data_IF_157840541378
#
_entry.id   IF_157840541378
#
_cell.length_a   1.000
_cell.length_b   1.000
_cell.length_c   1.000
_cell.angle_alpha   90.00
_cell.angle_beta   90.00
_cell.angle_gamma   90.00
#
_symmetry.space_group_name_H-M   'P 1'
#
loop_
_entity.id
_entity.type
_entity.pdbx_description
1 polymer ?
#
# COMPACT_ATOMS: atom_id res chain seq x y z
N UNK A 1 16.60 -16.88 47.42
CA UNK A 1 16.96 -16.08 46.25
C UNK A 1 16.33 -16.16 45.35
N UNK A 2 15.23 -15.66 45.24
CA UNK A 2 14.26 -16.41 43.65
C UNK A 2 14.88 -16.26 42.34
N UNK A 3 15.12 -17.03 41.95
CA UNK A 3 16.00 -16.75 40.54
C UNK A 3 14.63 -16.44 39.64
N UNK A 4 14.37 -15.43 39.48
CA UNK A 4 13.70 -15.07 38.04
C UNK A 4 14.47 -14.95 37.27
N UNK A 5 14.10 -16.32 36.49
CA UNK A 5 13.74 -17.07 35.09
C UNK A 5 13.32 -15.83 34.00
N UNK A 6 13.69 -15.26 33.13
CA UNK A 6 13.01 -14.29 32.79
C UNK A 6 12.65 -15.08 31.59
N UNK A 7 11.11 -15.18 31.91
CA UNK A 7 10.28 -15.42 30.74
C UNK A 7 9.86 -14.78 29.70
N UNK A 8 10.70 -15.37 28.07
CA UNK A 8 10.80 -14.44 27.07
C UNK A 8 9.09 -14.59 26.96
N UNK A 9 8.53 -13.81 26.49
CA UNK A 9 7.12 -13.86 26.25
C UNK A 9 7.16 -14.96 24.91
N UNK A 10 6.87 -16.14 25.09
CA UNK A 10 6.48 -17.11 24.11
C UNK A 10 5.30 -16.62 23.20
N UNK A 11 5.92 -15.84 22.06
CA UNK A 11 4.83 -15.13 21.05
C UNK A 11 4.57 -16.48 19.90
N UNK A 12 3.26 -16.16 20.29
CA UNK A 12 2.24 -17.25 19.53
C UNK A 12 2.00 -16.72 17.59
N UNK A 13 2.35 -17.46 17.14
CA UNK A 13 2.67 -16.96 15.57
C UNK A 13 1.03 -16.96 14.73
N UNK A 14 0.03 -17.35 15.89
CA UNK A 14 -1.61 -17.60 15.28
C UNK A 14 -2.34 -15.90 15.44
N UNK A 15 -1.64 -15.14 16.23
CA UNK A 15 -1.56 -13.65 16.50
C UNK A 15 -1.27 -13.20 15.99
N UNK A 16 -1.56 -11.96 15.94
CA UNK A 16 -1.11 -10.35 15.26
C UNK A 16 -0.53 -9.39 16.64
N UNK A 17 0.51 -8.86 16.23
CA UNK A 17 1.24 -7.96 16.94
C UNK A 17 1.25 -6.79 16.58
N UNK A 18 1.45 -5.49 17.37
CA UNK A 18 1.85 -4.27 17.08
C UNK A 18 3.19 -3.56 17.80
N UNK A 19 3.64 -2.83 17.13
CA UNK A 19 4.98 -2.10 17.40
C UNK A 19 6.22 -3.16 16.98
N UNK A 20 6.36 -3.68 16.05
CA UNK A 20 7.19 -4.46 15.28
C UNK A 20 8.45 -4.22 15.07
N UNK A 21 9.19 -4.37 15.55
CA UNK A 21 10.82 -4.03 15.56
C UNK A 21 10.79 -4.38 13.65
N UNK A 22 11.56 -3.26 12.96
CA UNK A 22 11.57 -3.09 11.81
C UNK A 22 13.10 -3.64 11.01
N UNK A 23 13.20 -4.51 10.07
CA UNK A 23 14.65 -5.32 9.51
C UNK A 23 14.34 -4.88 8.41
N UNK A 24 15.86 -4.07 7.63
CA UNK A 24 16.03 -3.16 6.44
C UNK A 24 16.60 -4.35 5.34
N UNK A 25 16.36 -5.04 4.52
CA UNK A 25 17.42 -5.94 3.27
C UNK A 25 18.09 -4.67 2.42
N UNK A 26 18.82 -4.45 2.18
CA UNK A 26 20.27 -3.75 1.31
C UNK A 26 21.04 -4.21 1.34
N UNK A 27 21.17 -3.50 -0.35
CA UNK A 27 22.35 -4.19 -1.07
C UNK A 27 22.18 -4.04 -2.81
N UNK A 28 23.58 -4.07 -3.61
CA UNK A 28 23.23 -3.89 -4.87
C UNK A 28 22.10 -4.95 -5.48
N UNK A 29 21.90 -4.97 -6.54
CA UNK A 29 20.80 -5.07 -7.33
C UNK A 29 20.99 -7.34 -7.36
N UNK A 30 21.03 -8.08 -7.72
CA UNK A 30 21.07 -9.19 -8.01
C UNK A 30 21.62 -9.99 -6.84
N UNK A 31 21.78 -9.24 -5.98
CA UNK A 31 22.57 -10.14 -4.86
C UNK A 31 21.07 -11.09 -4.15
N UNK A 32 20.61 -11.06 -4.12
CA UNK A 32 19.29 -12.30 -3.37
C UNK A 32 17.96 -11.43 -2.43
N UNK A 33 18.30 -9.86 -2.26
CA UNK A 33 17.23 -9.42 -1.57
C UNK A 33 15.58 -10.22 -1.41
N UNK A 34 15.42 -10.51 -2.77
CA UNK A 34 14.00 -10.50 -2.93
C UNK A 34 13.76 -12.09 -2.42
N UNK A 35 14.83 -12.78 -2.81
CA UNK A 35 14.71 -14.27 -2.06
C UNK A 35 14.68 -14.79 -0.90
N UNK A 36 15.41 -13.84 -0.32
CA UNK A 36 15.92 -13.46 1.53
C UNK A 36 14.44 -13.36 2.07
N UNK A 37 13.99 -12.02 1.45
CA UNK A 37 12.97 -11.67 1.77
C UNK A 37 11.74 -12.53 2.18
N UNK A 38 11.78 -12.86 0.71
CA UNK A 38 10.48 -14.67 0.47
C UNK A 38 10.45 -15.11 1.02
N UNK A 39 11.79 -15.83 1.79
CA UNK A 39 12.27 -17.09 2.34
C UNK A 39 12.10 -16.90 3.45
N UNK A 40 12.02 -15.75 4.59
CA UNK A 40 11.53 -15.26 5.69
C UNK A 40 10.54 -14.79 5.57
N UNK A 41 9.48 -14.35 4.81
CA UNK A 41 7.92 -14.38 4.85
C UNK A 41 7.23 -15.66 5.09
N UNK A 42 8.23 -17.19 4.43
CA UNK A 42 7.65 -18.13 4.46
C UNK A 42 7.99 -19.18 5.73
N UNK A 43 8.57 -18.34 6.70
CA UNK A 43 8.51 -19.24 7.83
C UNK A 43 7.44 -19.09 8.55
N UNK A 44 6.35 -18.55 8.45
CA UNK A 44 4.86 -19.11 8.75
C UNK A 44 3.75 -18.27 8.31
N UNK A 45 3.46 -18.70 6.94
CA UNK A 45 2.08 -17.85 6.20
C UNK A 45 0.89 -18.45 6.32
N UNK A 46 -0.02 -18.19 7.36
CA UNK A 46 -1.36 -18.29 7.59
C UNK A 46 -1.93 -16.74 6.28
N UNK A 47 -2.27 -17.50 5.20
CA UNK A 47 -2.62 -17.45 4.17
C UNK A 47 -2.79 -15.80 3.37
N UNK A 48 -2.00 -15.88 3.03
CA UNK A 48 -2.40 -15.20 1.22
C UNK A 48 -1.14 -15.66 0.58
N UNK A 49 -1.62 -15.21 -0.74
CA UNK A 49 -1.27 -15.45 -2.28
C UNK A 49 0.22 -14.99 -2.37
N UNK A 50 1.26 -15.32 -3.05
CA UNK A 50 2.47 -14.47 -3.57
C UNK A 50 2.30 -14.51 -5.25
N UNK A 51 2.26 -13.21 -5.50
CA UNK A 51 2.85 -13.38 -7.35
C UNK A 51 4.25 -12.43 -6.66
N UNK A 52 4.76 -13.05 -7.42
CA UNK A 52 6.40 -12.57 -7.11
C UNK A 52 6.18 -12.23 -8.71
N UNK A 53 6.90 -10.76 -9.11
CA UNK A 53 7.90 -10.27 -9.94
C UNK A 53 7.47 -8.84 -10.09
N UNK A 54 8.44 -7.74 -10.04
CA UNK A 54 8.32 -6.55 -10.66
C UNK A 54 7.72 -5.67 -9.49
N UNK A 55 8.25 -5.01 -8.94
CA UNK A 55 8.69 -4.23 -7.75
C UNK A 55 10.29 -3.36 -7.86
N UNK A 56 10.11 -2.38 -8.26
CA UNK A 56 11.08 -1.14 -7.68
C UNK A 56 10.99 -0.13 -6.58
N UNK A 57 9.81 -0.85 -5.84
CA UNK A 57 9.57 -0.16 -4.38
C UNK A 57 9.25 -0.78 -3.62
N UNK A 58 9.96 -0.14 -2.39
CA UNK A 58 9.97 -1.28 -1.24
C UNK A 58 8.93 -1.75 -1.23
N UNK A 59 8.87 -3.53 -0.77
CA UNK A 59 7.80 -4.32 -0.29
C UNK A 59 8.58 -4.56 1.18
N UNK A 60 7.18 -4.48 2.25
CA UNK A 60 7.09 -4.54 3.72
C UNK A 60 6.17 -5.12 3.93
N UNK A 61 6.48 -6.22 4.68
CA UNK A 61 5.40 -7.50 5.39
C UNK A 61 6.42 -7.57 6.41
N UNK A 62 4.96 -8.39 7.72
CA UNK A 62 5.18 -9.00 8.62
C UNK A 62 5.15 -10.63 9.01
N UNK A 63 6.63 -10.76 9.73
CA UNK A 63 7.26 -12.25 9.76
C UNK A 63 7.03 -12.83 11.32
N UNK A 64 7.20 -13.77 11.20
CA UNK A 64 7.87 -14.24 12.04
C UNK A 64 9.52 -15.08 11.58
N UNK A 65 10.27 -14.80 12.54
CA UNK A 65 11.82 -15.02 12.65
C UNK A 65 11.81 -15.43 13.80
N UNK A 66 12.53 -17.01 13.72
CA UNK A 66 12.82 -17.45 15.03
C UNK A 66 11.72 -17.25 15.92
N UNK A 67 10.40 -17.91 16.15
CA UNK A 67 9.24 -17.66 16.72
C UNK A 67 9.18 -15.91 16.95
N UNK A 68 9.98 -15.05 16.64
CA UNK A 68 9.39 -13.93 16.88
C UNK A 68 9.20 -12.78 15.98
N UNK A 69 7.58 -11.91 16.26
CA UNK A 69 7.27 -11.23 14.90
C UNK A 69 7.85 -9.95 14.73
N UNK A 70 8.14 -10.14 13.78
CA UNK A 70 8.82 -8.78 13.05
C UNK A 70 8.17 -8.29 11.71
N UNK A 71 8.57 -6.82 11.29
CA UNK A 71 8.63 -6.13 9.84
C UNK A 71 9.99 -7.01 9.22
N UNK A 72 9.90 -7.19 8.01
CA UNK A 72 10.74 -7.33 7.14
C UNK A 72 10.43 -6.63 5.67
N UNK A 73 11.47 -5.79 5.44
CA UNK A 73 11.11 -4.46 4.06
C UNK A 73 12.61 -4.72 3.17
N UNK A 74 12.32 -5.30 1.81
CA UNK A 74 13.52 -5.33 0.81
C UNK A 74 13.41 -3.52 0.32
N UNK A 75 14.21 -3.22 -0.23
CA UNK A 75 14.57 -1.20 -0.35
C UNK A 75 14.48 -1.49 -2.01
N UNK A 76 14.14 -2.92 -2.93
CA UNK A 76 15.03 -3.43 -4.15
C UNK A 76 16.45 -2.69 -4.48
N UNK A 77 17.00 -3.64 -5.57
CA UNK A 77 17.89 -3.08 -5.88
C UNK A 77 18.62 -1.99 -6.04
N UNK A 78 19.81 -1.32 -5.43
CA UNK A 78 20.51 0.39 -5.45
C UNK A 78 20.75 0.17 -6.27
N UNK A 79 20.78 0.86 -6.97
CA UNK A 79 21.72 1.81 -8.14
C UNK A 79 23.10 2.39 -8.15
N UNK A 80 24.17 2.51 -7.99
CA UNK A 80 25.13 3.74 -7.55
C UNK A 80 25.63 4.57 -8.67
N UNK A 81 25.30 3.88 -9.69
CA UNK A 81 26.21 4.06 -10.85
C UNK A 81 25.24 5.85 -11.44
N UNK A 82 26.25 6.69 -11.13
CA UNK A 82 26.20 7.89 -12.01
C UNK A 82 25.95 8.65 -13.75
N UNK A 83 24.76 7.91 -14.34
CA UNK A 83 25.49 9.55 -15.78
C UNK A 83 24.88 10.51 -15.61
N UNK A 84 25.62 11.77 -14.94
CA UNK A 84 24.42 13.16 -14.81
C UNK A 84 24.40 13.40 -16.50
N UNK A 85 23.06 13.97 -16.79
CA UNK A 85 22.33 14.25 -17.71
C UNK A 85 21.54 13.28 -18.22
N UNK A 86 20.85 12.52 -17.45
CA UNK A 86 20.42 11.43 -18.41
C UNK A 86 18.53 11.46 -17.04
N UNK A 87 17.27 11.00 -18.37
CA UNK A 87 15.99 11.33 -17.26
C UNK A 87 16.08 9.86 -16.15
N UNK A 88 17.22 9.03 -15.92
CA UNK A 88 17.88 7.85 -15.20
C UNK A 88 18.17 8.73 -13.95
N UNK A 89 18.70 9.47 -13.97
CA UNK A 89 19.01 10.38 -12.52
C UNK A 89 18.34 11.18 -11.74
N UNK A 90 17.39 11.57 -12.71
CA UNK A 90 16.12 11.93 -11.35
C UNK A 90 15.46 11.04 -11.46
N UNK A 91 15.04 9.67 -11.16
CA UNK A 91 14.88 8.92 -10.51
C UNK A 91 15.44 8.18 -9.83
N UNK A 92 16.59 7.84 -9.78
CA UNK A 92 17.86 7.88 -8.86
C UNK A 92 17.45 8.62 -7.42
N UNK A 93 17.31 9.76 -7.75
CA UNK A 93 17.61 10.86 -6.29
C UNK A 93 16.66 10.16 -5.58
N UNK A 94 15.45 10.13 -6.42
CA UNK A 94 13.78 9.63 -5.95
C UNK A 94 14.38 7.83 -4.83
N UNK A 95 15.10 6.99 -5.41
CA UNK A 95 15.18 5.91 -4.96
C UNK A 95 16.36 5.82 -3.78
N UNK A 96 16.94 6.79 -3.53
CA UNK A 96 18.13 7.11 -2.54
C UNK A 96 17.52 7.64 -1.55
N UNK A 97 16.58 8.67 -1.69
CA UNK A 97 15.76 9.56 -0.72
C UNK A 97 15.34 8.58 0.10
N UNK A 98 14.43 7.28 -0.41
CA UNK A 98 13.71 6.25 0.45
C UNK A 98 13.90 5.09 0.84
N UNK A 99 15.55 4.97 0.49
CA UNK A 99 16.21 4.21 1.03
C UNK A 99 17.08 4.75 2.03
N UNK A 100 17.15 6.18 1.84
CA UNK A 100 17.79 6.35 3.16
C UNK A 100 17.09 6.36 4.68
N UNK A 101 15.57 6.83 4.45
CA UNK A 101 14.56 7.06 4.95
C UNK A 101 14.01 6.25 5.48
N UNK A 102 14.11 4.70 4.94
CA UNK A 102 13.74 3.53 5.61
C UNK A 102 15.41 3.15 6.43
N UNK A 103 16.68 3.24 6.11
CA UNK A 103 17.39 2.96 6.55
C UNK A 103 17.60 3.77 8.35
N UNK A 104 16.86 5.47 8.13
CA UNK A 104 16.65 5.77 9.32
C UNK A 104 15.70 5.21 10.05
N UNK A 105 14.40 4.63 9.55
CA UNK A 105 13.51 3.48 10.29
C UNK A 105 13.76 2.12 10.86
N UNK A 106 14.85 2.02 10.74
CA UNK A 106 15.23 0.29 10.90
C UNK A 106 15.73 0.59 12.25
N UNK A 107 15.34 -0.85 12.94
CA UNK A 107 15.66 -0.99 14.27
C UNK A 107 17.11 -1.76 13.85
N UNK A 108 16.80 -2.88 12.78
CA UNK A 108 18.36 -3.95 11.87
C UNK A 108 18.39 -3.39 10.76
N UNK A 109 19.42 -3.30 10.16
CA UNK A 109 19.88 -2.87 8.80
C UNK A 109 20.71 -4.39 8.30
N UNK A 110 19.87 -5.26 7.46
CA UNK A 110 20.83 -6.77 7.18
C UNK A 110 21.09 -6.11 5.53
N UNK A 111 22.41 -5.69 5.55
CA UNK A 111 23.61 -6.19 4.63
C UNK A 111 23.59 -7.10 3.62
N UNK A 112 22.82 -7.27 2.41
CA UNK A 112 23.21 -8.57 1.98
C UNK A 112 23.90 -8.39 0.75
N UNK A 113 24.99 -9.43 0.60
CA UNK A 113 26.32 -9.36 -0.21
C UNK A 113 26.52 -10.37 -1.39
N UNK A 114 27.15 -10.63 -2.33
CA UNK A 114 27.40 -11.71 -2.89
C UNK A 114 28.60 -12.58 -2.91
N UNK A 115 28.28 -13.76 -2.97
CA UNK A 115 29.60 -14.69 -2.91
C UNK A 115 30.74 -14.70 -4.08
N UNK A 116 31.89 -14.41 -3.76
CA UNK A 116 33.32 -13.95 -4.17
C UNK A 116 33.45 -12.26 -3.76
N UNK A 117 34.83 -11.87 -4.87
CA UNK A 117 35.26 -10.94 -4.20
C UNK A 117 34.53 -9.50 -4.03
N UNK A 118 34.65 -8.52 -3.31
CA UNK A 118 33.87 -7.70 -3.31
C UNK A 118 34.05 -6.55 -4.02
N UNK A 119 32.95 -6.04 -4.24
CA UNK A 119 33.03 -5.16 -6.09
C UNK A 119 33.41 -3.71 -5.77
N UNK A 120 33.45 -3.14 -6.65
CA UNK A 120 33.42 -1.41 -5.89
C UNK A 120 32.23 -0.85 -6.02
N UNK A 121 30.69 -1.39 -6.43
CA UNK A 121 29.50 -1.14 -5.97
C UNK A 121 29.00 -1.30 -4.50
N UNK A 122 29.82 -2.48 -4.22
CA UNK A 122 29.61 -3.07 -2.72
C UNK A 122 30.92 -1.99 -1.67
N UNK A 123 31.65 -2.17 -2.15
CA UNK A 123 32.73 -0.72 -1.50
C UNK A 123 31.37 0.50 -1.06
N UNK A 124 31.26 1.13 -2.21
CA UNK A 124 30.76 2.19 -1.99
C UNK A 124 29.08 2.44 -1.24
N UNK A 125 28.51 1.09 -1.26
CA UNK A 125 27.29 1.12 -1.05
C UNK A 125 27.43 0.72 1.29
N UNK A 126 28.78 -0.07 1.58
CA UNK A 126 29.29 -0.18 2.48
C UNK A 126 29.67 1.14 3.16
N UNK A 127 30.44 2.51 2.52
CA UNK A 127 30.88 3.70 2.97
C UNK A 127 29.60 4.22 3.01
N UNK A 128 28.59 4.32 2.45
CA UNK A 128 26.59 4.77 2.61
C UNK A 128 26.48 4.01 4.18
N UNK A 129 26.30 2.86 4.28
CA UNK A 129 26.13 2.64 5.60
C UNK A 129 26.74 2.60 6.76
N UNK A 130 28.27 3.18 6.60
CA UNK A 130 28.93 3.71 8.13
C UNK A 130 28.09 4.37 8.71
N UNK A 131 27.45 5.25 8.36
CA UNK A 131 26.39 5.92 9.76
C UNK A 131 25.46 5.23 10.47
N UNK A 132 25.49 3.69 9.95
CA UNK A 132 24.52 2.81 10.73
C UNK A 132 25.41 1.94 10.98
N UNK A 133 26.24 2.05 11.57
CA UNK A 133 27.17 0.30 11.83
C UNK A 133 26.70 0.13 13.22
N UNK A 134 26.32 0.46 14.06
CA UNK A 134 25.98 -0.12 14.93
C UNK A 134 24.33 -0.62 14.66
N UNK A 135 23.92 -0.65 14.29
CA UNK A 135 22.51 -1.63 13.64
C UNK A 135 22.84 -2.46 12.39
N UNK A 136 24.31 -2.63 12.27
CA UNK A 136 24.83 -3.56 10.70
C UNK A 136 24.66 -4.95 11.09
N UNK A 137 23.62 -5.45 10.46
CA UNK A 137 24.33 -7.17 9.87
C UNK A 137 24.57 -7.50 9.08
N UNK A 138 25.79 -8.21 8.60
CA UNK A 138 26.18 -8.56 6.94
C UNK A 138 25.94 -9.73 6.66
N UNK A 139 24.92 -10.46 5.45
CA UNK A 139 25.50 -11.68 5.36
C UNK A 139 25.63 -11.74 3.91
N UNK A 140 26.73 -12.76 3.52
CA UNK A 140 27.46 -13.31 1.86
C UNK A 140 26.07 -14.44 1.71
N UNK A 141 25.74 -13.83 0.35
CA UNK A 141 24.37 -14.82 0.09
C UNK A 141 24.83 -15.63 -0.93
N UNK A 142 24.25 -16.75 -1.39
CA UNK A 142 25.09 -17.47 -2.99
C UNK A 142 26.14 -18.21 -2.84
N UNK A 143 25.93 -18.92 -1.17
CA UNK A 143 27.62 -19.92 -0.71
C UNK A 143 27.05 -21.14 -0.81
N UNK A 144 26.25 -21.44 -1.43
CA UNK A 144 25.48 -23.03 -1.38
C UNK A 144 26.72 -23.64 -1.56
N UNK A 145 26.64 -24.78 -0.72
CA UNK A 145 27.84 -25.92 -0.80
C UNK A 145 29.45 -25.43 -0.64
N UNK A 146 29.59 -24.53 0.04
CA UNK A 146 30.95 -23.66 0.17
C UNK A 146 31.52 -22.85 -0.87
N UNK A 147 30.51 -22.51 -1.81
CA UNK A 147 31.16 -21.86 -2.77
C UNK A 147 31.68 -20.59 -2.49
N UNK A 148 32.37 -19.89 -3.47
CA UNK A 148 33.24 -18.75 -3.47
C UNK A 148 33.05 -18.60 -1.54
N UNK A 149 33.13 -19.20 -0.44
CA UNK A 149 33.24 -18.14 0.90
C UNK A 149 34.47 -17.87 0.94
N UNK A 150 36.09 -18.60 0.49
CA UNK A 150 37.23 -18.70 1.01
C UNK A 150 37.74 -17.13 0.24
N UNK A 151 36.95 -16.89 -0.93
CA UNK A 151 37.15 -15.26 -1.76
C UNK A 151 36.21 -13.93 -0.60
N UNK A 152 35.32 -15.07 -0.34
CA UNK A 152 33.94 -13.76 0.64
C UNK A 152 34.35 -13.96 1.86
N UNK A 153 35.53 -14.35 2.48
CA UNK A 153 36.33 -13.42 3.95
C UNK A 153 37.00 -12.54 3.79
N UNK A 154 37.18 -11.77 1.98
CA UNK A 154 37.75 -10.63 2.31
C UNK A 154 37.07 -9.19 2.55
N UNK A 155 35.81 -9.60 2.54
CA UNK A 155 34.76 -8.84 3.26
C UNK A 155 35.34 -8.38 4.61
N UNK A 156 35.74 -9.24 5.42
CA UNK A 156 36.19 -8.81 6.73
C UNK A 156 36.86 -7.17 6.99
N UNK A 157 38.03 -6.86 5.56
CA UNK A 157 38.46 -5.86 5.69
C UNK A 157 37.94 -4.65 5.49
N UNK A 158 36.73 -4.59 5.64
CA UNK A 158 35.61 -3.44 5.91
C UNK A 158 35.31 -3.05 7.26
N UNK A 159 36.20 -3.87 8.48
CA UNK A 159 36.01 -3.79 9.00
C UNK A 159 33.98 -4.38 9.81
N UNK A 160 34.02 -5.09 9.24
CA UNK A 160 32.50 -6.02 10.15
C UNK A 160 33.21 -6.63 10.94
N UNK A 161 32.45 -6.41 13.07
CA UNK A 161 32.70 -7.42 13.39
C UNK A 161 32.34 -8.96 13.02
N UNK A 162 31.08 -9.61 12.68
CA UNK A 162 30.64 -11.11 11.83
C UNK A 162 30.01 -11.01 10.31
N UNK A 163 30.63 -11.63 9.78
CA UNK A 163 29.58 -11.85 8.44
C UNK A 163 29.32 -13.38 8.37
N UNK A 164 28.12 -13.71 7.97
CA UNK A 164 27.04 -14.32 8.15
C UNK A 164 27.11 -15.19 6.86
N UNK A 165 27.27 -16.31 6.26
CA UNK A 165 27.61 -16.95 4.78
C UNK A 165 25.89 -17.50 5.00
N UNK A 166 25.53 -17.55 3.72
CA UNK A 166 23.69 -17.57 3.97
C UNK A 166 23.79 -18.53 2.40
N UNK A 167 22.54 -19.10 2.17
CA UNK A 167 22.15 -19.67 1.09
C UNK A 167 20.72 -19.39 0.89
N UNK A 168 20.08 -18.24 0.66
CA UNK A 168 18.50 -17.42 0.46
C UNK A 168 17.84 -18.37 -0.56
N UNK A 169 18.70 -19.22 -1.87
CA UNK A 169 17.52 -19.82 -2.75
C UNK A 169 17.48 -21.23 -1.82
N UNK A 170 18.75 -22.20 -1.63
CA UNK A 170 18.27 -23.55 -0.71
C UNK A 170 18.52 -23.94 0.44
N UNK A 171 18.55 -22.57 1.51
CA UNK A 171 17.72 -22.56 2.92
C UNK A 171 19.29 -22.56 3.87
N UNK A 172 20.91 -22.81 3.39
CA UNK A 172 21.73 -22.72 4.21
C UNK A 172 22.15 -21.71 5.19
N UNK A 173 22.18 -21.93 6.54
CA UNK A 173 22.19 -20.69 7.46
C UNK A 173 21.25 -20.00 7.99
N UNK A 174 20.31 -19.90 7.13
CA UNK A 174 19.18 -19.28 7.38
C UNK A 174 18.27 -19.29 8.86
N UNK A 175 18.19 -20.30 9.98
CA UNK A 175 18.21 -20.62 11.18
C UNK A 175 19.13 -19.46 11.64
N UNK A 176 20.59 -19.78 11.57
CA UNK A 176 21.69 -18.76 12.26
C UNK A 176 21.46 -17.57 11.98
N UNK A 177 21.12 -17.00 10.80
CA UNK A 177 20.51 -15.87 10.47
C UNK A 177 19.29 -15.00 11.02
N UNK A 178 18.34 -16.11 11.03
CA UNK A 178 17.41 -15.65 11.68
C UNK A 178 17.43 -15.62 13.83
N UNK A 179 18.23 -15.98 14.14
CA UNK A 179 19.11 -15.82 15.50
C UNK A 179 19.47 -14.38 15.63
N UNK A 180 20.59 -14.63 14.80
CA UNK A 180 21.15 -13.37 14.98
C UNK A 180 20.70 -11.73 14.14
N UNK A 181 19.26 -11.96 14.08
CA UNK A 181 18.55 -11.05 13.48
C UNK A 181 17.90 -10.79 14.39
N UNK A 182 16.85 -11.75 15.36
CA UNK A 182 16.22 -12.03 16.98
C UNK A 182 16.98 -11.22 18.22
N UNK A 183 18.41 -11.54 17.80
CA UNK A 183 19.23 -11.41 18.80
C UNK A 183 19.34 -9.96 19.03
N UNK A 184 19.55 -9.23 18.26
CA UNK A 184 19.54 -8.02 17.67
C UNK A 184 18.92 -6.94 18.15
N UNK A 185 17.44 -7.52 18.26
CA UNK A 185 16.29 -6.39 17.83
C UNK A 185 15.31 -6.62 19.47
N UNK A 186 14.72 -5.24 19.81
CA UNK A 186 14.18 -5.18 21.12
C UNK A 186 12.84 -5.31 21.05
N UNK A 187 12.11 -6.19 21.43
CA UNK A 187 10.97 -7.00 21.45
C UNK A 187 10.11 -6.81 22.68
N UNK A 188 10.75 -5.80 23.76
CA UNK A 188 10.03 -4.93 24.63
C UNK A 188 9.23 -4.50 24.79
N UNK A 189 8.27 -3.63 23.54
CA UNK A 189 7.57 -3.00 23.06
C UNK A 189 6.57 -3.76 22.14
N UNK A 190 6.95 -4.83 21.87
CA UNK A 190 5.72 -5.67 21.30
C UNK A 190 4.54 -6.50 21.83
N UNK A 191 3.39 -5.93 21.60
CA UNK A 191 2.44 -6.39 22.14
C UNK A 191 1.52 -6.89 21.19
N UNK A 192 0.38 -7.87 22.06
CA UNK A 192 -0.13 -8.78 21.10
C UNK A 192 -1.78 -7.65 21.01
N UNK A 193 -1.69 -7.72 19.59
CA UNK A 193 -3.13 -6.92 18.71
C UNK A 193 -2.63 -6.32 17.13
N UNK A 194 -3.96 -6.58 16.66
CA UNK A 194 -3.73 -5.97 15.14
C UNK A 194 -3.06 -4.31 15.22
N UNK A 195 -2.46 -4.41 13.67
CA UNK A 195 -1.50 -3.03 13.87
C UNK A 195 -2.93 -2.36 13.57
N UNK A 196 -3.28 -1.07 13.62
CA UNK A 196 -4.22 -0.03 14.17
C UNK A 196 -4.71 0.26 13.03
N UNK A 197 -5.63 -0.49 12.53
CA UNK A 197 -6.01 0.05 11.09
C UNK A 197 -6.55 1.44 11.01
N UNK A 198 -6.22 2.45 10.15
CA UNK A 198 -6.06 3.42 10.28
C UNK A 198 -6.89 3.41 8.76
N UNK A 199 -8.25 4.79 8.80
CA UNK A 199 -8.53 4.58 7.50
C UNK A 199 -8.36 6.11 6.82
N UNK A 200 -7.10 6.09 5.53
CA UNK A 200 -6.24 7.06 5.30
C UNK A 200 -7.12 7.56 3.90
N UNK A 201 -7.18 8.55 4.57
CA UNK A 201 -7.96 9.69 3.61
C UNK A 201 -7.15 11.17 3.20
N UNK A 202 -7.44 11.04 1.65
CA UNK A 202 -6.14 11.73 0.88
C UNK A 202 -7.70 13.01 0.92
N UNK A 203 -7.30 14.62 0.80
CA UNK A 203 -8.60 15.72 0.31
C UNK A 203 -7.69 15.89 -1.06
N UNK A 204 -8.15 16.01 -1.87
CA UNK A 204 -7.89 16.59 -3.53
C UNK A 204 -9.39 17.97 -3.91
N UNK A 205 -8.39 18.09 -4.73
CA UNK A 205 -9.13 19.36 -5.73
C UNK A 205 -8.77 20.43 -6.23
N UNK A 206 -9.18 21.71 -7.14
CA UNK A 206 -9.11 22.56 -7.00
C UNK A 206 -8.56 23.61 -6.11
N UNK A 207 -7.54 24.61 -5.70
CA UNK A 207 -7.79 25.63 -5.32
C UNK A 207 -8.83 26.23 -4.48
N UNK A 208 -8.93 27.05 -3.27
CA UNK A 208 -10.12 27.44 -2.94
C UNK A 208 -11.27 27.09 -2.35
N UNK A 209 -11.27 25.12 -2.87
CA UNK A 209 -12.74 24.32 -2.78
C UNK A 209 -12.39 24.38 -1.37
N UNK A 210 -12.29 24.82 -0.56
CA UNK A 210 -12.08 24.42 1.20
C UNK A 210 -11.58 23.30 1.50
N UNK A 211 -10.70 22.85 0.80
CA UNK A 211 -9.62 21.59 1.33
C UNK A 211 -9.07 21.96 2.44
N UNK A 212 -8.06 22.73 2.61
CA UNK A 212 -7.64 23.36 4.17
C UNK A 212 -8.92 23.67 5.27
N UNK A 213 -9.72 23.89 5.05
CA UNK A 213 -11.05 24.46 5.81
C UNK A 213 -11.34 22.94 6.64
N UNK A 214 -11.55 22.25 5.77
CA UNK A 214 -12.05 20.94 6.22
C UNK A 214 -11.07 19.67 6.65
N UNK A 215 -9.59 19.77 6.01
CA UNK A 215 -8.78 19.01 6.96
C UNK A 215 -8.21 19.63 8.65
N UNK A 216 -8.59 20.82 8.65
CA UNK A 216 -8.77 21.68 9.76
C UNK A 216 -9.71 21.31 10.74
N UNK A 217 -10.89 20.84 9.98
CA UNK A 217 -11.97 20.76 11.32
C UNK A 217 -11.71 19.21 11.53
N UNK A 218 -11.49 18.26 10.65
CA UNK A 218 -11.46 16.93 11.07
C UNK A 218 -9.43 17.07 11.73
N UNK A 219 -9.06 17.81 12.08
CA UNK A 219 -7.76 17.64 12.70
C UNK A 219 -7.83 18.22 14.07
N UNK A 220 -8.87 19.11 14.46
CA UNK A 220 -8.73 19.90 15.90
C UNK A 220 -8.44 21.38 15.94
N UNK A 221 -7.91 21.70 15.16
CA UNK A 221 -7.58 23.35 15.65
C UNK A 221 -9.03 24.43 15.54
N UNK A 222 -9.98 23.59 15.47
CA UNK A 222 -11.22 24.52 15.67
C UNK A 222 -11.89 23.44 16.21
N UNK A 223 -11.90 23.50 17.33
CA UNK A 223 -12.42 22.77 18.63
C UNK A 223 -14.45 22.25 17.63
N UNK A 224 -14.39 20.88 17.79
CA UNK A 224 -16.04 20.30 18.36
C UNK A 224 -16.31 19.09 17.69
N UNK A 225 -15.42 17.91 17.68
CA UNK A 225 -16.10 16.81 17.16
C UNK A 225 -15.26 15.40 17.81
N UNK A 226 -14.33 15.19 17.55
CA UNK A 226 -13.36 14.37 17.76
C UNK A 226 -12.41 13.91 18.68
N UNK A 227 -12.28 14.90 20.16
CA UNK A 227 -11.63 14.41 21.16
C UNK A 227 -11.89 14.31 22.22
N UNK A 228 -12.44 13.06 22.75
CA UNK A 228 -13.32 12.95 23.86
C UNK A 228 -12.83 11.23 24.61
N UNK A 229 -11.28 11.33 24.20
CA UNK A 229 -10.73 10.65 24.92
C UNK A 229 -9.72 11.15 26.19
N UNK A 230 -9.99 11.70 27.20
CA UNK A 230 -9.17 11.61 28.61
C UNK A 230 -8.57 10.55 28.65
N UNK A 231 -7.10 10.98 28.30
CA UNK A 231 -5.99 10.10 28.78
C UNK A 231 -4.99 9.99 27.70
N UNK A 232 -4.47 10.92 26.25
CA UNK A 232 -3.54 10.47 25.43
C UNK A 232 -2.66 11.90 26.01
N UNK A 233 -1.45 11.42 26.85
CA UNK A 233 -0.48 12.23 26.58
C UNK A 233 0.34 11.38 25.60
N UNK A 234 0.97 12.18 24.64
CA UNK A 234 2.73 11.79 23.87
C UNK A 234 2.19 10.78 22.51
N UNK A 235 1.92 11.55 21.91
CA UNK A 235 2.06 11.68 19.88
C UNK A 235 1.47 11.48 19.08
N UNK A 236 1.01 13.07 18.96
CA UNK A 236 0.03 13.75 18.09
C UNK A 236 0.81 13.63 16.38
N UNK A 237 0.76 12.55 16.27
CA UNK A 237 0.96 12.39 14.41
C UNK A 237 0.03 13.52 14.25
N UNK A 238 0.90 14.18 13.00
CA UNK A 238 -0.21 15.56 12.30
C UNK A 238 -0.78 14.71 11.40
N UNK A 239 -1.94 14.95 11.24
CA UNK A 239 -3.27 14.58 10.92
C UNK A 239 -4.24 13.17 11.15
N UNK A 240 -4.02 12.70 12.40
CA UNK A 240 -4.89 11.55 12.69
C UNK A 240 -5.98 11.92 13.66
N UNK A 241 -6.97 11.36 13.50
CA UNK A 241 -8.29 11.47 14.31
C UNK A 241 -8.91 10.11 14.53
N UNK A 242 -9.83 10.62 15.40
CA UNK A 242 -10.85 8.90 15.85
C UNK A 242 -12.20 9.31 16.21
N UNK A 243 -13.33 8.68 15.19
CA UNK A 243 -14.73 9.27 14.89
C UNK A 243 -15.31 8.34 14.78
N UNK A 244 -16.71 7.82 15.96
CA UNK A 244 -17.05 6.65 16.17
C UNK A 244 -15.97 5.12 16.68
N UNK A 245 -15.10 5.57 17.15
CA UNK A 245 -14.01 4.11 17.53
C UNK A 245 -13.44 3.57 16.06
N UNK A 246 -13.24 4.54 14.70
CA UNK A 246 -12.71 4.50 13.68
C UNK A 246 -11.84 5.67 13.70
N UNK A 247 -10.41 4.70 14.06
CA UNK A 247 -8.58 5.94 13.52
C UNK A 247 -8.77 6.34 12.27
N UNK A 248 -8.47 7.42 12.04
CA UNK A 248 -8.49 8.35 10.66
C UNK A 248 -7.46 8.84 10.45
N UNK A 249 -6.30 8.86 9.44
CA UNK A 249 -5.37 9.46 9.09
C UNK A 249 -5.49 10.71 7.60
N UNK A 250 -5.43 11.92 7.72
CA UNK A 250 -5.34 12.74 6.88
C UNK A 250 -4.11 12.83 6.09
N UNK A 251 -4.11 12.31 4.89
CA UNK A 251 -2.69 12.49 4.20
C UNK A 251 -2.57 13.77 3.38
N UNK A 252 -1.18 13.98 3.87
CA UNK A 252 -0.65 15.86 3.09
C UNK A 252 -1.43 16.86 3.58
N UNK A 253 -1.79 16.87 5.03
CA UNK A 253 -1.78 17.89 5.43
C UNK A 253 -0.95 19.19 5.58
N UNK A 254 0.54 18.87 5.72
CA UNK A 254 1.64 19.76 5.47
C UNK A 254 1.40 20.46 3.91
N UNK A 255 0.79 20.34 3.26
CA UNK A 255 0.90 20.96 1.62
C UNK A 255 -0.53 21.55 1.64
N UNK A 256 -1.49 21.29 2.09
CA UNK A 256 -2.33 22.01 2.80
C UNK A 256 -2.21 23.04 3.96
N UNK A 257 -1.49 22.90 4.34
CA UNK A 257 -1.42 24.14 5.56
C UNK A 257 -0.46 25.19 5.13
N UNK A 258 0.72 24.89 3.89
CA UNK A 258 1.47 25.90 3.17
C UNK A 258 0.91 26.47 2.12
N UNK A 259 -0.53 25.98 1.44
CA UNK A 259 -1.08 26.79 0.72
C UNK A 259 -2.40 27.82 1.60
N UNK A 260 -2.30 27.63 2.91
CA UNK A 260 -2.76 28.67 3.45
C UNK A 260 -2.39 29.76 3.75
N UNK A 261 -1.07 30.01 3.42
CA UNK A 261 0.04 31.07 3.96
C UNK A 261 0.79 31.63 2.59
N UNK A 262 0.61 30.98 1.67
CA UNK A 262 1.35 31.25 0.46
C UNK A 262 0.02 31.68 -0.73
N UNK A 263 0.44 32.45 -1.65
CA UNK A 263 -0.17 33.08 -2.65
C UNK A 263 0.86 32.63 -3.81
N UNK A 264 0.99 31.23 -4.38
CA UNK A 264 2.31 30.92 -5.82
C UNK A 264 1.69 29.99 -6.32
N UNK A 265 2.19 30.14 -7.76
CA UNK A 265 1.14 29.98 -8.73
C UNK A 265 2.33 28.29 -9.22
N UNK A 266 1.61 27.12 -8.30
CA UNK A 266 2.10 26.20 -8.20
C UNK A 266 1.52 25.27 -8.77
N UNK A 267 0.67 24.92 -9.49
CA UNK A 267 -0.32 24.00 -10.35
C UNK A 267 0.35 22.68 -10.73
N UNK A 268 1.67 22.61 -11.07
CA UNK A 268 2.30 21.34 -11.61
C UNK A 268 2.54 20.25 -10.31
N UNK A 269 3.18 21.15 -9.79
CA UNK A 269 3.99 20.26 -8.65
C UNK A 269 2.70 19.55 -7.51
N UNK A 270 1.70 20.41 -7.58
CA UNK A 270 0.53 20.20 -6.93
C UNK A 270 -0.35 18.21 -7.53
N UNK A 271 -0.08 18.02 -9.29
CA UNK A 271 -0.87 17.46 -9.55
C UNK A 271 0.00 15.79 -8.59
N UNK A 272 1.83 15.79 -9.54
CA UNK A 272 2.63 14.80 -8.82
C UNK A 272 2.55 14.79 -7.65
N UNK A 273 2.30 15.34 -6.41
CA UNK A 273 1.89 15.21 -5.10
C UNK A 273 0.92 14.92 -4.80
N UNK A 274 -0.01 15.08 -5.64
CA UNK A 274 -1.65 14.62 -4.98
C UNK A 274 -1.31 12.75 -5.54
N UNK A 275 -1.03 12.55 -6.41
CA UNK A 275 -0.81 10.92 -7.02
C UNK A 275 0.39 10.52 -6.41
N UNK A 276 1.05 11.12 -5.87
CA UNK A 276 2.16 10.35 -4.38
C UNK A 276 1.28 9.97 -3.41
N UNK A 277 0.40 10.88 -3.14
CA UNK A 277 -0.30 11.24 -1.72
C UNK A 277 -1.27 9.79 -1.85
N UNK A 278 -1.82 9.62 -3.09
CA UNK A 278 -3.10 8.57 -3.40
C UNK A 278 -2.66 7.38 -3.44
N UNK A 279 -1.22 6.81 -3.38
CA UNK A 279 -0.90 5.64 -3.38
C UNK A 279 -0.51 4.90 -2.15
N UNK A 280 -0.96 6.45 -1.36
CA UNK A 280 -1.13 5.82 0.69
C UNK A 280 -2.41 5.90 1.15
N UNK A 281 -3.36 6.68 -0.05
CA UNK A 281 -4.98 6.83 0.86
C UNK A 281 -5.65 5.46 0.32
N UNK A 282 -6.93 5.05 1.11
CA UNK A 282 -7.55 4.03 0.52
C UNK A 282 -9.14 5.07 0.41
N UNK A 283 -8.98 5.95 0.65
CA UNK A 283 -10.25 7.02 0.22
C UNK A 283 -9.76 8.19 -0.24
N UNK A 284 -10.31 8.70 -1.23
CA UNK A 284 -9.98 10.20 -1.63
C UNK A 284 -11.26 10.97 -1.55
N UNK A 285 -11.18 11.88 -1.36
CA UNK A 285 -12.04 13.10 -0.89
C UNK A 285 -12.41 13.93 -1.83
N UNK A 286 -12.96 13.93 -2.47
CA UNK A 286 -12.46 15.30 -4.06
C UNK A 286 -13.70 15.91 -3.35
N UNK A 287 -12.69 17.57 -3.14
CA UNK A 287 -13.44 18.57 -2.84
C UNK A 287 -13.72 19.41 -4.18
N UNK A 288 -14.77 20.22 -4.15
CA UNK A 288 -15.74 20.31 -5.42
C UNK A 288 -16.49 22.15 -5.39
N UNK A 289 -15.96 23.52 -5.45
CA UNK A 289 -16.92 24.25 -4.67
C UNK A 289 -18.17 23.88 -5.80
N UNK A 290 -19.47 24.17 -5.18
CA UNK A 290 -19.94 24.02 -5.24
C UNK A 290 -21.08 25.56 -6.56
N UNK A 291 -20.14 26.29 -6.31
CA UNK A 291 -20.55 27.53 -6.80
C UNK A 291 -19.57 27.91 -8.64
N UNK A 292 -18.59 27.42 -7.77
CA UNK A 292 -17.54 27.15 -9.04
C UNK A 292 -17.61 25.94 -10.09
N UNK A 293 -18.32 24.50 -9.86
CA UNK A 293 -17.90 23.15 -10.67
C UNK A 293 -16.68 22.54 -10.70
N UNK A 294 -16.82 22.13 -11.73
CA UNK A 294 -15.69 21.13 -11.94
C UNK A 294 -14.47 21.60 -12.54
N UNK A 295 -13.80 21.43 -12.33
CA UNK A 295 -12.40 21.64 -12.97
C UNK A 295 -12.39 20.66 -14.13
N UNK A 296 -11.26 20.74 -15.44
CA UNK A 296 -10.90 19.60 -15.63
C UNK A 296 -9.48 19.07 -15.42
N UNK A 297 -8.74 19.18 -14.99
CA UNK A 297 -7.57 18.89 -14.39
C UNK A 297 -7.88 17.95 -13.02
N UNK A 298 -9.39 18.06 -12.31
CA UNK A 298 -9.67 17.17 -11.57
C UNK A 298 -9.99 15.44 -11.95
N UNK A 299 -10.28 15.68 -13.49
CA UNK A 299 -10.65 14.35 -13.71
C UNK A 299 -9.33 13.60 -14.00
N UNK A 300 -8.79 14.04 -14.45
CA UNK A 300 -7.44 13.39 -14.58
C UNK A 300 -7.08 12.27 -13.05
N UNK A 301 -6.80 13.77 -11.88
CA UNK A 301 -6.35 12.98 -10.75
C UNK A 301 -7.55 12.09 -10.32
N UNK A 302 -8.98 12.03 -10.18
CA UNK A 302 -9.79 11.19 -9.59
C UNK A 302 -9.90 9.88 -10.53
N UNK A 303 -9.81 9.89 -12.09
CA UNK A 303 -9.33 9.16 -12.83
C UNK A 303 -8.83 7.64 -12.26
N UNK A 304 -7.40 8.61 -12.14
CA UNK A 304 -6.13 7.78 -11.52
C UNK A 304 -6.44 7.13 -10.04
N UNK A 305 -6.83 8.08 -9.27
CA UNK A 305 -7.35 7.13 -7.73
C UNK A 305 -8.64 5.94 -7.93
N UNK A 306 -9.98 5.94 -9.46
CA UNK A 306 -10.29 4.47 -9.73
C UNK A 306 -9.78 3.80 -10.00
N UNK A 307 -8.61 4.18 -10.67
CA UNK A 307 -8.02 2.93 -11.85
C UNK A 307 -6.92 2.07 -10.96
N UNK A 308 -6.30 2.75 -9.70
CA UNK A 308 -5.69 2.38 -8.39
C UNK A 308 -6.71 1.75 -7.26
N UNK A 309 -7.87 1.67 -8.11
CA UNK A 309 -8.94 0.85 -6.64
C UNK A 309 -9.44 1.66 -5.53
N UNK A 310 -8.95 3.29 -5.71
CA UNK A 310 -9.50 3.78 -4.34
C UNK A 310 -10.63 4.16 -3.86
N UNK A 311 -11.46 4.34 -2.81
CA UNK A 311 -12.74 5.08 -2.41
C UNK A 311 -12.85 5.60 -2.99
N UNK A 312 -13.63 6.91 -3.73
CA UNK A 312 -13.84 7.86 -4.28
C UNK A 312 -15.06 8.69 -3.42
N UNK A 313 -15.17 9.59 -2.63
CA UNK A 313 -16.22 10.54 -2.65
C UNK A 313 -16.33 11.60 -3.09
N UNK A 314 -17.13 11.92 -4.00
CA UNK A 314 -17.21 13.37 -4.19
C UNK A 314 -17.83 14.51 -3.10
N UNK A 315 -17.60 15.92 -3.08
CA UNK A 315 -17.92 16.51 -1.92
C UNK A 315 -18.48 17.60 -2.83
N UNK A 316 -19.48 18.10 -3.19
CA UNK A 316 -19.98 19.81 -3.27
C UNK A 316 -19.52 20.52 -1.77
N UNK A 317 -18.95 21.06 -1.76
CA UNK A 317 -18.57 21.95 -0.33
C UNK A 317 -18.88 23.57 -1.07
N UNK A 318 -19.18 24.03 0.28
CA UNK A 318 -19.76 26.00 0.34
C UNK A 318 -20.98 25.16 0.17
N UNK A 319 -22.30 23.93 0.36
CA UNK A 319 -23.89 24.11 -0.19
C UNK A 319 -24.43 24.63 0.70
N UNK A 320 -23.56 25.49 1.95
CA UNK A 320 -24.39 26.76 2.37
C UNK A 320 -24.74 27.86 1.97
N UNK A 321 -23.75 27.97 0.82
CA UNK A 321 -24.17 29.15 -0.33
C UNK A 321 -24.78 29.25 -1.48
N UNK A 322 -25.78 28.35 -1.53
CA UNK A 322 -25.98 27.21 -3.00
C UNK A 322 -27.59 28.13 -2.47
N UNK A 323 -27.98 28.82 -3.73
CA UNK A 323 -29.72 29.29 -3.70
C UNK A 323 -30.47 28.08 -3.77
N UNK A 324 -30.95 27.02 -3.08
CA UNK A 324 -31.89 26.21 -3.20
C UNK A 324 -33.08 26.21 -3.79
N UNK A 325 -33.50 27.73 -4.09
CA UNK A 325 -34.65 28.39 -4.65
C UNK A 325 -34.24 27.29 -6.51
N UNK A 326 -32.96 27.63 -7.00
CA UNK A 326 -32.42 28.55 -8.18
C UNK A 326 -31.46 27.11 -8.92
N UNK A 327 -31.16 26.25 -7.58
CA UNK A 327 -30.46 25.01 -7.66
C UNK A 327 -30.73 23.73 -7.23
N UNK A 328 -31.11 22.45 -7.31
CA UNK A 328 -31.31 21.56 -6.74
C UNK A 328 -30.35 20.48 -6.35
N UNK A 329 -29.63 19.95 -5.43
CA UNK A 329 -28.85 19.16 -5.38
C UNK A 329 -28.72 17.79 -6.13
N UNK A 330 -29.98 17.45 -6.16
CA UNK A 330 -30.72 16.42 -7.40
C UNK A 330 -29.96 16.52 -8.85
N UNK A 331 -29.96 17.62 -9.28
CA UNK A 331 -29.79 18.13 -10.73
C UNK A 331 -28.18 18.00 -10.78
N UNK A 332 -27.75 18.79 -9.51
CA UNK A 332 -25.68 18.83 -9.35
C UNK A 332 -25.62 17.51 -9.51
N UNK A 333 -26.07 16.34 -8.64
CA UNK A 333 -25.72 15.23 -8.70
C UNK A 333 -25.55 14.49 -10.00
N UNK A 334 -27.09 14.58 -10.34
CA UNK A 334 -27.34 13.78 -12.26
C UNK A 334 -26.05 14.24 -12.96
N UNK A 335 -25.65 15.63 -12.79
CA UNK A 335 -24.80 16.30 -13.90
C UNK A 335 -23.20 15.69 -13.76
N UNK A 336 -22.99 15.34 -12.44
CA UNK A 336 -21.68 15.12 -11.81
C UNK A 336 -22.03 13.53 -12.41
N UNK A 337 -23.21 12.70 -12.04
CA UNK A 337 -22.98 11.20 -12.21
C UNK A 337 -22.94 11.11 -14.07
N UNK A 338 -23.06 11.95 -14.71
CA UNK A 338 -23.07 11.92 -16.60
C UNK A 338 -21.57 12.20 -16.49
N UNK A 339 -21.00 13.90 -15.75
CA UNK A 339 -19.72 13.23 -16.43
C UNK A 339 -18.82 12.93 -15.76
N UNK A 340 -19.25 12.11 -15.01
CA UNK A 340 -17.97 10.62 -14.18
C UNK A 340 -19.00 9.02 -14.48
N UNK A 341 -19.27 8.99 -15.54
CA UNK A 341 -19.98 8.03 -15.82
C UNK A 341 -19.53 6.40 -15.70
N UNK A 342 -18.09 6.78 -15.56
CA UNK A 342 -17.09 5.32 -15.15
C UNK A 342 -17.23 5.28 -13.97
N UNK A 343 -17.59 6.52 -13.06
CA UNK A 343 -18.13 6.25 -11.62
C UNK A 343 -19.37 6.79 -11.01
N UNK A 344 -20.42 6.13 -11.81
CA UNK A 344 -21.98 6.23 -11.05
C UNK A 344 -22.20 5.95 -9.85
N UNK A 345 -21.09 4.80 -9.08
CA UNK A 345 -20.85 4.54 -8.24
C UNK A 345 -20.84 5.44 -7.18
N UNK A 346 -19.78 6.42 -7.58
CA UNK A 346 -19.03 6.99 -6.01
C UNK A 346 -20.37 8.04 -5.79
N UNK A 347 -19.95 8.05 -4.33
CA UNK A 347 -21.29 8.76 -3.79
C UNK A 347 -20.81 10.52 -3.81
N UNK A 348 -22.10 11.12 -3.91
CA UNK A 348 -21.91 12.45 -4.17
C UNK A 348 -22.57 13.00 -2.34
N UNK A 349 -22.19 13.90 -2.23
CA UNK A 349 -22.48 14.93 -0.76
C UNK A 349 -22.45 16.30 -0.80
N UNK A 350 -23.11 16.74 -0.13
CA UNK A 350 -23.15 18.08 -0.10
C UNK A 350 -22.73 18.49 1.43
N UNK A 351 -21.27 19.32 1.62
CA UNK A 351 -20.70 19.76 2.54
C UNK A 351 -20.62 21.31 3.09
N UNK A 352 -20.79 22.06 4.32
CA UNK A 352 -20.37 23.23 4.56
C UNK A 352 -18.81 23.07 5.48
N UNK A 353 -17.63 22.78 4.64
CA UNK A 353 -16.62 22.95 5.65
C UNK A 353 -16.26 23.96 6.76
N UNK A 354 -16.75 25.10 6.24
CA UNK A 354 -16.62 26.03 7.30
C UNK A 354 -17.83 26.06 8.40
N UNK A 355 -19.17 25.59 8.24
CA UNK A 355 -19.97 25.49 9.19
C UNK A 355 -19.82 23.77 9.68
N UNK A 356 -19.46 23.27 9.27
CA UNK A 356 -19.24 21.68 9.60
C UNK A 356 -20.52 20.75 8.86
N UNK A 357 -21.41 21.50 8.48
CA UNK A 357 -22.58 20.86 8.27
C UNK A 357 -22.44 19.37 6.61
N UNK A 358 -23.00 18.51 7.27
CA UNK A 358 -22.41 17.26 6.42
C UNK A 358 -21.49 16.36 6.17
N UNK A 359 -20.27 16.97 7.46
CA UNK A 359 -19.43 16.50 7.71
C UNK A 359 -19.52 14.98 8.36
N UNK A 360 -20.12 15.00 9.14
CA UNK A 360 -20.33 13.58 10.01
C UNK A 360 -20.99 13.04 9.28
N UNK A 361 -22.09 12.88 7.66
CA UNK A 361 -22.24 12.38 7.00
C UNK A 361 -21.05 11.55 5.54
N UNK A 362 -20.03 12.57 5.92
CA UNK A 362 -18.88 12.28 4.86
C UNK A 362 -18.08 11.33 5.81
N UNK A 363 -18.22 11.66 7.07
CA UNK A 363 -17.44 10.37 7.53
C UNK A 363 -17.86 9.15 7.70
N UNK A 364 -19.36 9.06 8.06
CA UNK A 364 -20.02 8.09 7.52
C UNK A 364 -19.75 7.06 6.63
N UNK A 365 -19.68 7.95 5.49
CA UNK A 365 -20.03 7.52 3.91
C UNK A 365 -17.89 6.54 4.16
N UNK A 366 -17.49 7.62 4.32
CA UNK A 366 -15.84 7.00 4.48
C UNK A 366 -15.43 5.89 5.17
N UNK A 367 -16.47 5.45 6.43
CA UNK A 367 -16.32 4.01 7.49
C UNK A 367 -17.35 3.37 6.43
N UNK A 368 -17.95 3.54 5.47
CA UNK A 368 -18.60 2.78 5.30
C UNK A 368 -18.14 2.63 3.37
N UNK A 369 -17.48 3.46 2.90
CA UNK A 369 -16.72 2.36 1.81
C UNK A 369 -15.37 2.16 2.17
N UNK A 370 -15.15 1.81 3.47
CA UNK A 370 -13.58 1.18 3.72
C UNK A 370 -14.16 -0.41 4.40
N UNK A 371 -15.24 0.03 4.87
CA UNK A 371 -15.77 -1.34 4.72
C UNK A 371 -16.21 -2.61 3.80
N UNK A 372 -16.36 -1.44 2.57
CA UNK A 372 -16.65 -2.01 1.41
C UNK A 372 -15.13 -2.83 0.85
N UNK A 373 -14.10 -2.13 1.00
CA UNK A 373 -12.84 -2.30 0.54
C UNK A 373 -11.90 -2.85 1.06
N UNK A 374 -12.42 -3.45 2.78
CA UNK A 374 -11.87 -4.66 3.42
C UNK A 374 -12.44 -5.60 3.05
N UNK A 375 -13.47 -5.76 2.42
CA UNK A 375 -14.64 -7.22 2.47
C UNK A 375 -13.55 -8.06 2.09
N UNK A 376 -14.05 -9.31 2.74
CA UNK A 376 -13.05 -10.50 1.62
C UNK A 376 -14.61 -11.47 1.47
N UNK A 377 -14.48 -12.05 0.38
CA UNK A 377 -15.37 -12.94 -0.60
C UNK A 377 -14.54 -14.11 -0.45
N UNK A 378 -15.27 -15.24 0.47
CA UNK A 378 -14.61 -17.13 0.08
C UNK A 378 -14.71 -17.57 -1.39
N UNK A 379 -14.17 -17.94 -1.79
CA UNK A 379 -13.95 -18.11 -3.02
C UNK A 379 -14.64 -19.13 -3.50
N UNK A 380 -15.51 -19.85 -2.38
CA UNK A 380 -16.51 -20.88 -2.87
C UNK A 380 -17.85 -20.03 -3.40
N UNK A 381 -18.28 -19.32 -2.24
CA UNK A 381 -18.93 -18.55 -2.38
C UNK A 381 -19.35 -17.69 -3.72
N UNK A 382 -18.28 -16.90 -4.23
CA UNK A 382 -17.74 -16.30 -5.12
C UNK A 382 -17.96 -17.27 -6.41
N UNK A 383 -17.45 -18.24 -6.92
CA UNK A 383 -17.86 -19.10 -7.72
C UNK A 383 -19.31 -19.05 -7.74
N UNK A 384 -19.91 -19.67 -6.88
CA UNK A 384 -21.24 -20.03 -7.04
C UNK A 384 -22.29 -18.90 -7.48
N UNK A 385 -21.67 -17.64 -6.95
CA UNK A 385 -22.16 -16.80 -7.65
C UNK A 385 -21.91 -16.30 -9.41
N UNK A 386 -20.73 -16.41 -9.68
CA UNK A 386 -19.90 -16.56 -11.06
C UNK A 386 -20.98 -17.53 -11.90
N UNK A 387 -21.22 -18.72 -11.14
CA UNK A 387 -21.44 -19.57 -11.84
C UNK A 387 -22.94 -19.29 -12.40
N UNK A 388 -24.13 -18.32 -11.66
CA UNK A 388 -25.11 -17.95 -11.57
C UNK A 388 -25.63 -16.65 -12.40
N UNK A 389 -24.38 -16.12 -12.78
CA UNK A 389 -23.81 -15.01 -13.89
C UNK A 389 -23.92 -15.81 -14.88
N UNK A 390 -22.90 -16.39 -15.21
CA UNK A 390 -22.59 -16.89 -16.69
C UNK A 390 -23.66 -17.59 -16.93
N UNK A 391 -24.69 -18.54 -15.93
CA UNK A 391 -25.89 -19.14 -16.40
C UNK A 391 -26.85 -18.24 -16.81
N UNK A 392 -27.09 -16.85 -16.55
CA UNK A 392 -27.89 -15.84 -16.41
C UNK A 392 -27.87 -15.10 -18.08
N UNK A 393 -26.34 -14.70 -18.05
CA UNK A 393 -25.94 -14.08 -19.20
C UNK A 393 -24.64 -15.19 -20.11
N UNK A 394 -24.55 -15.97 -20.73
CA UNK A 394 -23.58 -16.80 -21.49
C UNK A 394 -22.58 -16.00 -22.43
N UNK A 395 -21.35 -16.44 -22.46
CA UNK A 395 -20.39 -15.34 -23.06
C UNK A 395 -20.76 -15.97 -24.46
N UNK A 396 -20.35 -15.04 -25.27
CA UNK A 396 -20.63 -15.25 -26.69
C UNK A 396 -19.76 -16.44 -27.63
N UNK A 397 -20.85 -16.82 -28.42
CA UNK A 397 -20.22 -18.31 -29.01
C UNK A 397 -19.69 -18.00 -30.51
N UNK A 398 -19.91 -16.95 -30.86
CA UNK A 398 -19.18 -16.67 -31.96
C UNK A 398 -17.83 -17.17 -32.37
N UNK A 399 -17.34 -16.91 -33.72
CA UNK A 399 -16.50 -18.05 -33.79
C UNK A 399 -14.55 -17.44 -33.49
N UNK A 400 -15.02 -15.90 -33.25
CA UNK A 400 -13.75 -15.18 -32.65
C UNK A 400 -13.37 -14.99 -31.45
N UNK A 401 -14.93 -14.37 -30.85
CA UNK A 401 -14.74 -14.14 -29.53
C UNK A 401 -15.47 -15.23 -28.49
N UNK A 402 -15.16 -16.57 -28.90
CA UNK A 402 -15.47 -17.78 -28.01
C UNK A 402 -14.53 -18.02 -27.14
N UNK A 403 -14.99 -17.56 -25.65
CA UNK A 403 -14.40 -18.40 -24.14
C UNK A 403 -15.25 -18.89 -23.25
N UNK A 404 -14.41 -19.98 -22.66
CA UNK A 404 -15.21 -19.71 -21.46
C UNK A 404 -14.70 -18.90 -19.96
N UNK A 405 -15.21 -18.71 -19.02
CA UNK A 405 -15.16 -18.94 -17.68
C UNK A 405 -15.09 -19.59 -16.89
N UNK A 406 -14.31 -20.21 -16.09
CA UNK A 406 -13.86 -20.96 -15.36
C UNK A 406 -13.89 -20.67 -13.72
N UNK A 407 -13.37 -20.23 -13.59
CA UNK A 407 -13.07 -20.16 -12.02
C UNK A 407 -12.97 -18.08 -11.92
N UNK A 408 -13.44 -17.34 -10.51
CA UNK A 408 -12.78 -16.48 -10.20
C UNK A 408 -12.37 -16.41 -8.80
N UNK A 409 -11.46 -15.49 -8.52
CA UNK A 409 -10.88 -15.47 -7.07
C UNK A 409 -10.53 -13.79 -6.94
N UNK A 410 -10.93 -13.59 -5.61
CA UNK A 410 -10.06 -12.13 -4.82
C UNK A 410 -9.22 -12.02 -4.64
N UNK A 411 -8.00 -11.54 -5.48
CA UNK A 411 -6.59 -11.34 -5.18
C UNK A 411 -6.34 -10.48 -4.33
N UNK A 412 -6.88 -9.53 -4.29
CA UNK A 412 -6.76 -8.40 -3.01
C UNK A 412 -8.01 -7.70 -2.54
N UNK A 413 -7.76 -7.09 -1.05
CA UNK A 413 -9.12 -6.52 -0.39
C UNK A 413 -8.69 -5.25 -0.52
N UNK A 414 -7.82 -4.40 -0.30
CA UNK A 414 -7.70 -2.81 -0.84
C UNK A 414 -6.64 -2.78 -1.31
N UNK A 415 -6.78 -2.68 -2.53
CA UNK A 415 -7.88 -2.40 -3.54
C UNK A 415 -8.69 -3.46 -3.53
N UNK A 416 -10.04 -3.54 -3.99
CA UNK A 416 -10.97 -4.81 -4.68
C UNK A 416 -10.21 -5.36 -5.47
N UNK A 417 -9.70 -6.31 -5.70
CA UNK A 417 -9.07 -6.93 -7.12
C UNK A 417 -9.49 -8.41 -7.18
N UNK A 418 -10.09 -8.53 -8.02
CA UNK A 418 -10.76 -9.55 -8.52
C UNK A 418 -9.82 -10.54 -9.64
N UNK A 419 -9.07 -11.41 -9.84
CA UNK A 419 -8.75 -12.63 -10.94
C UNK A 419 -9.75 -13.47 -11.42
N UNK A 420 -9.98 -13.16 -12.88
CA UNK A 420 -11.10 -14.23 -13.97
C UNK A 420 -9.91 -15.25 -14.35
N UNK A 421 -10.25 -16.73 -14.19
CA UNK A 421 -9.75 -17.30 -15.22
C UNK A 421 -10.61 -17.78 -16.40
N UNK A 422 -10.00 -17.77 -17.90
CA UNK A 422 -10.68 -18.12 -18.65
C UNK A 422 -10.02 -18.74 -19.47
N UNK A 423 -10.46 -19.41 -20.47
CA UNK A 423 -9.50 -20.56 -21.86
C UNK A 423 -9.04 -19.70 -22.96
N UNK A 424 -9.61 -18.29 -23.30
CA UNK A 424 -9.30 -17.49 -23.76
C UNK A 424 -9.26 -15.72 -24.08
N UNK A 425 -8.32 -15.64 -22.98
CA UNK A 425 -8.28 -14.59 -22.36
C UNK A 425 -8.44 -12.91 -23.03
N UNK A 426 -7.93 -13.02 -24.34
CA UNK A 426 -7.96 -12.05 -24.93
C UNK A 426 -9.19 -12.30 -26.16
N UNK A 427 -10.07 -13.67 -26.09
CA UNK A 427 -11.52 -13.07 -26.39
C UNK A 427 -12.51 -12.85 -25.73
N UNK A 428 -12.35 -12.58 -24.01
CA UNK A 428 -13.11 -11.91 -23.19
C UNK A 428 -13.47 -9.96 -23.75
N UNK A 429 -14.40 -9.94 -23.91
CA UNK A 429 -15.08 -8.69 -24.42
C UNK A 429 -15.24 -7.68 -22.94
N UNK A 430 -14.67 -6.21 -23.10
CA UNK A 430 -14.73 -5.08 -22.21
C UNK A 430 -16.09 -5.29 -21.95
N UNK A 431 -17.30 -5.44 -22.46
CA UNK A 431 -18.78 -5.45 -22.12
C UNK A 431 -18.87 -6.38 -21.31
N UNK A 432 -18.37 -7.77 -21.25
CA UNK A 432 -18.64 -8.85 -20.72
C UNK A 432 -18.12 -8.58 -19.68
N UNK A 433 -16.78 -8.16 -19.15
CA UNK A 433 -15.96 -8.04 -17.84
C UNK A 433 -16.59 -6.74 -17.37
N UNK A 434 -17.64 -5.92 -17.94
CA UNK A 434 -18.12 -4.95 -17.33
C UNK A 434 -19.75 -5.42 -16.56
N UNK A 435 -20.15 -6.14 -17.25
CA UNK A 435 -21.39 -7.23 -17.02
C UNK A 435 -20.61 -7.76 -15.54
N UNK A 436 -19.74 -8.60 -15.69
CA UNK A 436 -18.92 -9.51 -13.99
C UNK A 436 -19.02 -8.27 -13.08
N UNK A 437 -18.23 -6.99 -13.53
CA UNK A 437 -17.80 -5.70 -12.56
C UNK A 437 -19.39 -5.69 -11.73
N UNK A 438 -20.22 -5.41 -12.43
CA UNK A 438 -21.67 -4.69 -12.11
C UNK A 438 -22.39 -5.83 -11.11
N UNK A 439 -22.53 -7.05 -12.02
CA UNK A 439 -22.47 -8.33 -10.70
C UNK A 439 -21.97 -8.18 -9.47
N UNK A 440 -20.68 -8.10 -9.32
CA UNK A 440 -20.17 -8.60 -8.25
C UNK A 440 -20.38 -7.02 -7.14
N UNK A 441 -20.36 -5.86 -7.83
CA UNK A 441 -20.48 -4.51 -7.06
C UNK A 441 -22.22 -4.61 -6.83
N UNK A 442 -23.33 -5.57 -7.05
CA UNK A 442 -24.57 -5.55 -7.12
C UNK A 442 -24.70 -6.26 -5.93
N UNK A 443 -23.91 -7.74 -5.81
CA UNK A 443 -24.31 -8.77 -5.58
C UNK A 443 -23.71 -9.41 -4.47
N UNK A 444 -22.55 -8.73 -4.11
CA UNK A 444 -21.82 -8.91 -3.68
C UNK A 444 -21.16 -7.77 -2.59
N UNK A 445 -22.55 -6.30 -2.83
CA UNK A 445 -22.17 -5.32 -1.99
C UNK A 445 -20.76 -4.71 -1.76
N UNK A 446 -20.23 -4.62 -2.79
CA UNK A 446 -18.73 -3.66 -3.97
C UNK A 446 -19.72 -2.48 -4.45
N UNK A 447 -21.48 -1.78 -3.93
CA UNK A 447 -21.91 -1.17 -4.92
C UNK A 447 -20.94 0.68 -4.65
N UNK A 448 -20.49 0.85 -4.15
CA UNK A 448 -19.74 2.36 -3.86
C UNK A 448 -18.27 2.62 -3.96
N UNK A 449 -17.91 1.19 -4.43
CA UNK A 449 -15.91 1.29 -4.71
C UNK A 449 -15.86 1.49 -6.03
N UNK A 450 -14.72 0.98 -6.40
CA UNK A 450 -14.20 0.87 -7.89
C UNK A 450 -13.83 -0.56 -7.70
N UNK A 451 -13.82 -1.55 -8.40
CA UNK A 451 -14.02 -3.05 -8.78
C UNK A 451 -12.71 -3.21 -9.44
N UNK A 452 -11.95 -3.68 -9.40
CA UNK A 452 -10.69 -4.22 -10.67
C UNK A 452 -10.79 -5.71 -11.04
N UNK A 453 -11.18 -5.70 -12.28
CA UNK A 453 -11.17 -7.06 -13.05
C UNK A 453 -10.31 -7.41 -13.59
N UNK A 454 -9.62 -8.38 -13.46
CA UNK A 454 -7.83 -8.79 -14.15
C UNK A 454 -8.42 -10.10 -14.50
N UNK A 455 -8.04 -10.50 -16.01
CA UNK A 455 -8.21 -11.86 -16.70
C UNK A 455 -6.92 -12.62 -16.83
N UNK A 456 -6.77 -13.90 -16.59
CA UNK A 456 -5.73 -14.42 -16.91
C UNK A 456 -6.10 -16.29 -17.80
N UNK A 457 -5.32 -16.88 -18.34
CA UNK A 457 -5.69 -17.73 -19.08
C UNK A 457 -5.70 -18.95 -17.87
N UNK A 458 -6.64 -19.94 -17.62
CA UNK A 458 -6.85 -20.94 -16.87
C UNK A 458 -6.10 -21.75 -16.98
N UNK A 459 -4.93 -22.37 -18.27
CA UNK A 459 -3.95 -23.54 -18.20
C UNK A 459 -2.75 -22.20 -18.80
N UNK A 460 -1.10 -22.71 -18.24
CA UNK A 460 0.10 -22.26 -18.85
C UNK A 460 -0.55 -23.19 -20.30
N UNK A 461 0.48 -22.00 -21.27
CA UNK A 461 0.55 -23.47 -22.03
C UNK A 461 2.10 -24.40 -21.84
N UNK A 462 2.27 -25.41 -22.37
CA UNK A 462 2.56 -26.68 -22.01
C UNK A 462 4.03 -26.04 -21.95
N UNK A 463 4.27 -24.99 -23.22
CA UNK A 463 5.91 -24.46 -23.43
C UNK A 463 6.63 -23.68 -21.97
N UNK A 464 5.56 -23.45 -21.41
CA UNK A 464 5.89 -22.42 -19.57
C UNK A 464 5.96 -23.12 -18.92
N UNK A 465 5.93 -24.54 -18.94
CA UNK A 465 6.41 -25.21 -17.70
C UNK A 465 7.70 -25.91 -17.38
N UNK A 466 8.56 -25.04 -16.81
CA UNK A 466 9.73 -25.38 -16.25
C UNK A 466 9.94 -26.95 -15.63
N UNK A 467 10.45 -28.02 -16.64
CA UNK A 467 10.68 -29.03 -15.99
C UNK A 467 11.54 -28.88 -14.92
#
# INVERSE_FOLDING_TARGET
MNDTEDIVPEFDEEKTYRNLPLVVIVGRPNVGKSTLFNRLLRKRRAITDPTPGVTRDPIEDACFVNGKPLRVMDTGGFKLERIPGTREAEMDELVVEKTISSLKKADLILLLLEAGLPTAEDEEFIQLLRPYASKLLVAVNKTEGGRREADSWNYLRFGFEKVLFISAEHGDNILELGEEITGRLDFSRVEEGEEEKRIRIAIVGKPNTGKSTLSNRLTGTDASIVSNIAGTTRDVVEGAFEYKGHKFQVLDTAGIRRKSRVKEDIEYYSVNRAIKTLKHADIVIHMIDANEGLAEQDKKIIAHASDNGLGVIFVLNKWDTIDKERTSFKEMERNMKVMFAHMDYAPVLPVSALKGSGVNDLLNMAIELYGQLSRKIETSALNMALNDWVTATPPPQGRVNKFKIRYIVQTQTNPVKFLVFATRPESVTDSYLAYIRNRIRKDLGFDRIPVVLEVKGSRKKWENRET
#
